data_IF_427470371143
#
_entry.id   IF_427470371143
#
_cell.length_a   1.000
_cell.length_b   1.000
_cell.length_c   1.000
_cell.angle_alpha   90.00
_cell.angle_beta   90.00
_cell.angle_gamma   90.00
#
_symmetry.space_group_name_H-M   'P 1'
#
loop_
_entity.id
_entity.type
_entity.pdbx_description
1 polymer ?
#
# COMPACT_ATOMS: atom_id res chain seq x y z
N UNK A 1 -15.47 -7.88 30.75
CA UNK A 1 -14.97 -6.85 29.62
C UNK A 1 -14.61 -8.16 28.47
N UNK A 2 -15.65 -8.15 27.36
CA UNK A 2 -14.71 -8.99 26.02
C UNK A 2 -14.57 -7.62 24.71
N UNK A 3 -12.75 -8.06 25.01
CA UNK A 3 -12.00 -7.66 24.05
C UNK A 3 -12.20 -8.46 22.75
N UNK A 4 -12.65 -7.29 21.49
CA UNK A 4 -12.31 -7.91 20.47
C UNK A 4 -11.01 -7.33 20.08
N UNK A 5 -10.49 -8.72 19.40
CA UNK A 5 -9.21 -8.40 18.42
C UNK A 5 -9.88 -7.95 17.11
N UNK A 6 -9.10 -6.88 16.33
CA UNK A 6 -9.30 -6.56 15.26
C UNK A 6 -8.06 -6.83 14.48
N UNK A 7 -7.51 -6.93 13.48
CA UNK A 7 -6.21 -6.61 12.23
C UNK A 7 -6.96 -5.41 11.87
N UNK A 8 -5.90 -4.31 12.08
CA UNK A 8 -5.46 -3.25 11.63
C UNK A 8 -4.53 -3.37 10.72
N UNK A 9 -3.76 -4.41 9.88
CA UNK A 9 -3.05 -4.25 8.85
C UNK A 9 -2.52 -5.76 8.62
N UNK A 10 -2.23 -5.68 6.82
CA UNK A 10 -1.74 -6.92 6.61
C UNK A 10 -0.74 -6.59 5.51
N UNK A 11 0.62 -6.94 5.96
CA UNK A 11 1.80 -7.11 4.75
C UNK A 11 2.15 -8.26 4.60
N UNK A 12 2.80 -8.58 2.92
CA UNK A 12 3.59 -9.23 2.16
C UNK A 12 4.82 -8.33 2.39
N UNK A 13 5.97 -9.48 2.47
CA UNK A 13 7.34 -8.81 2.21
C UNK A 13 7.46 -10.33 1.14
N UNK A 14 8.47 -10.20 0.04
CA UNK A 14 9.13 -10.43 -0.89
C UNK A 14 10.49 -10.02 -0.97
N UNK A 15 11.62 -11.00 -0.65
CA UNK A 15 12.98 -10.79 -0.51
C UNK A 15 13.51 -11.02 -2.19
N UNK A 16 14.54 -10.84 -2.62
CA UNK A 16 15.13 -10.76 -3.85
C UNK A 16 16.44 -10.14 -3.61
N UNK A 17 17.35 -10.98 -4.22
CA UNK A 17 18.86 -10.61 -4.36
C UNK A 17 19.18 -9.87 -5.45
N UNK A 18 19.97 -8.03 -4.90
CA UNK A 18 20.53 -7.44 -5.71
C UNK A 18 19.30 -6.70 -6.30
N UNK A 19 18.21 -6.49 -5.55
CA UNK A 19 17.24 -5.96 -5.71
C UNK A 19 17.72 -3.96 -5.81
N UNK A 20 17.54 -3.53 -6.94
CA UNK A 20 17.47 -1.91 -6.77
C UNK A 20 16.14 -1.12 -6.50
N UNK A 21 15.89 -0.54 -5.88
CA UNK A 21 15.10 -0.11 -5.04
C UNK A 21 14.20 0.80 -6.00
N UNK A 22 14.93 1.84 -6.87
CA UNK A 22 14.63 2.55 -7.47
C UNK A 22 13.37 1.75 -9.32
N UNK A 23 13.39 0.72 -9.35
CA UNK A 23 12.83 0.14 -10.15
C UNK A 23 11.43 0.25 -9.97
N UNK A 24 10.83 -0.04 -8.79
CA UNK A 24 10.08 -0.09 -8.12
C UNK A 24 9.30 1.08 -7.64
N UNK A 25 9.24 2.22 -8.97
CA UNK A 25 8.38 3.78 -8.95
C UNK A 25 7.22 4.06 -9.30
N UNK A 26 6.41 4.90 -9.21
CA UNK A 26 5.04 5.20 -9.82
C UNK A 26 5.19 4.58 -11.26
N UNK A 27 5.72 5.03 -12.31
CA UNK A 27 5.46 5.17 -13.58
C UNK A 27 5.64 3.94 -14.06
N UNK A 28 7.01 2.98 -13.46
CA UNK A 28 6.81 1.07 -14.01
C UNK A 28 5.58 0.89 -13.33
N UNK A 29 5.37 1.14 -12.22
CA UNK A 29 3.98 0.34 -11.64
C UNK A 29 2.52 0.43 -12.40
N UNK A 30 2.26 2.11 -12.58
CA UNK A 30 1.16 2.02 -13.69
C UNK A 30 1.88 1.77 -15.12
N UNK A 31 2.41 1.81 -15.42
CA UNK A 31 2.76 1.59 -17.24
C UNK A 31 2.45 -0.35 -17.14
N UNK A 32 3.35 -0.88 -16.24
CA UNK A 32 3.26 -2.16 -16.16
C UNK A 32 1.47 -2.90 -15.81
N UNK A 33 0.77 -1.71 -15.50
CA UNK A 33 -0.33 -2.54 -14.83
C UNK A 33 -0.50 -3.47 -13.25
N UNK A 34 0.62 -3.55 -12.41
CA UNK A 34 0.66 -3.62 -10.78
C UNK A 34 -0.07 -2.79 -10.53
N UNK A 35 -0.38 -1.49 -10.71
CA UNK A 35 -1.48 -1.18 -10.26
C UNK A 35 -2.24 -0.38 -10.88
N UNK A 36 -3.32 0.14 -10.22
CA UNK A 36 -4.60 0.48 -11.27
C UNK A 36 -4.65 2.00 -11.71
N UNK A 37 -4.79 2.35 -12.68
CA UNK A 37 -4.69 3.94 -12.84
C UNK A 37 -5.07 4.76 -12.38
N UNK A 38 -6.09 4.71 -11.73
CA UNK A 38 -6.90 5.55 -10.71
C UNK A 38 -6.36 5.63 -9.46
N UNK A 39 -5.22 4.84 -9.09
CA UNK A 39 -4.31 4.79 -7.27
C UNK A 39 -4.00 6.26 -7.45
N UNK A 40 -4.47 7.12 -6.48
CA UNK A 40 -3.65 8.11 -5.91
C UNK A 40 -2.39 8.44 -5.02
N UNK A 41 -1.78 9.07 -5.00
CA UNK A 41 -0.44 8.96 -3.64
C UNK A 41 -0.93 9.70 -2.93
N UNK A 42 -1.22 9.48 -1.42
CA UNK A 42 -1.63 10.12 -0.56
C UNK A 42 -0.60 11.09 -0.10
N UNK A 43 0.81 10.86 -0.43
CA UNK A 43 1.72 12.50 -0.54
C UNK A 43 2.86 11.89 -1.24
N UNK A 44 3.56 12.77 -1.24
CA UNK A 44 4.68 12.67 -2.78
C UNK A 44 5.82 11.41 -2.07
N UNK A 45 5.96 10.45 -3.09
CA UNK A 45 7.04 9.32 -2.82
C UNK A 45 8.56 9.73 -2.18
N UNK A 46 8.41 8.85 -1.56
CA UNK A 46 9.84 8.90 -0.92
C UNK A 46 11.18 8.10 -2.15
N UNK A 47 11.61 8.28 -2.78
CA UNK A 47 13.38 8.19 -3.69
C UNK A 47 14.74 8.29 -3.11
N UNK A 48 15.38 7.84 -2.71
CA UNK A 48 16.37 7.52 -2.73
C UNK A 48 17.45 7.13 -2.78
N UNK A 49 18.62 6.43 -3.02
CA UNK A 49 19.35 5.38 -3.37
C UNK A 49 19.03 3.61 -3.11
N UNK A 50 18.77 3.60 -1.79
CA UNK A 50 18.47 2.41 -0.61
C UNK A 50 17.00 2.21 -0.47
N UNK A 51 15.97 3.12 -0.78
CA UNK A 51 14.42 3.36 -0.51
C UNK A 51 13.99 3.74 -1.56
N UNK A 52 12.37 3.04 -1.89
CA UNK A 52 11.98 4.10 -2.45
C UNK A 52 10.33 3.64 -1.41
N UNK A 53 9.27 4.73 -1.79
CA UNK A 53 8.65 4.60 -0.57
C UNK A 53 6.94 5.09 -1.54
N UNK A 54 6.12 4.45 -2.03
CA UNK A 54 4.65 5.02 -2.17
C UNK A 54 3.78 4.37 -1.14
N UNK A 55 3.32 5.59 -0.82
CA UNK A 55 1.83 5.45 -0.32
C UNK A 55 0.93 5.67 -0.81
N UNK A 56 -0.32 5.43 -0.87
CA UNK A 56 -1.82 5.34 -1.75
C UNK A 56 -2.83 6.03 -0.65
N UNK A 57 -3.97 6.69 -1.28
CA UNK A 57 -4.69 7.23 -0.56
C UNK A 57 -6.05 5.84 -0.43
N UNK A 58 -6.12 4.77 -0.68
CA UNK A 58 -6.90 3.54 -0.58
C UNK A 58 -6.09 2.73 0.59
N UNK A 59 -5.05 3.21 1.63
CA UNK A 59 -4.50 2.75 2.87
C UNK A 59 -3.73 1.33 2.19
N UNK A 60 -2.69 1.23 0.77
CA UNK A 60 -1.80 0.39 0.23
C UNK A 60 -0.57 1.43 0.77
N UNK A 61 0.18 0.69 0.66
CA UNK A 61 1.96 1.26 1.08
C UNK A 61 2.46 0.26 0.18
N UNK A 62 3.68 0.38 -0.47
CA UNK A 62 4.34 -0.15 -1.34
C UNK A 62 6.37 0.39 -0.95
N UNK A 63 7.03 -0.38 -0.46
CA UNK A 63 8.12 0.23 0.03
C UNK A 63 9.59 -1.05 -0.25
N UNK A 64 10.23 -0.29 -0.92
CA UNK A 64 11.24 -1.29 -1.21
C UNK A 64 12.53 -1.01 -0.99
N UNK A 65 13.50 -1.73 -0.75
CA UNK A 65 15.07 -1.66 -0.10
C UNK A 65 15.45 -2.59 -1.07
N UNK A 66 16.97 -2.56 -0.68
CA UNK A 66 17.72 -3.56 -1.66
C UNK A 66 17.58 -5.04 -1.67
N UNK A 67 16.66 -5.82 -0.59
CA UNK A 67 16.80 -7.02 -0.70
C UNK A 67 15.13 -7.44 -0.57
N UNK A 68 14.47 -6.80 -0.57
CA UNK A 68 12.85 -6.66 0.00
C UNK A 68 11.90 -5.49 -0.60
N UNK A 69 11.10 -5.84 -1.27
CA UNK A 69 9.51 -5.65 -1.22
C UNK A 69 8.22 -5.97 -0.30
N UNK A 70 8.11 -4.66 0.36
CA UNK A 70 6.92 -4.59 1.94
C UNK A 70 5.62 -4.33 0.78
N UNK A 71 4.76 -4.89 0.85
CA UNK A 71 3.20 -4.69 0.41
C UNK A 71 2.23 -4.52 1.52
N UNK A 72 2.03 -3.16 1.75
CA UNK A 72 1.36 -3.21 3.50
C UNK A 72 -0.13 -2.52 2.96
N UNK A 73 -1.09 -3.30 3.47
CA UNK A 73 -2.63 -2.38 3.71
C UNK A 73 -2.99 -2.39 4.74
N UNK A 74 -3.14 -0.74 5.26
CA UNK A 74 -3.95 -0.52 6.79
C UNK A 74 -5.71 -1.19 6.27
N UNK A 75 -5.69 -1.94 7.30
CA UNK A 75 -7.68 -2.34 7.62
C UNK A 75 -8.27 -1.23 7.95
N UNK A 76 -8.85 -0.15 7.34
CA UNK A 76 -9.85 0.51 8.01
C UNK A 76 -11.21 -0.15 8.10
N UNK A 77 -12.06 -0.04 9.18
CA UNK A 77 -13.67 -0.52 9.48
C UNK A 77 -14.13 0.30 8.83
N UNK A 78 -14.79 -0.18 7.46
CA UNK A 78 -16.05 0.82 6.41
C UNK A 78 -17.22 0.60 7.63
N UNK A 79 -17.56 1.49 8.42
CA UNK A 79 -18.72 1.48 9.22
C UNK A 79 -19.72 1.47 8.12
N UNK A 80 -20.09 0.74 7.64
CA UNK A 80 -21.82 0.38 7.24
C UNK A 80 -22.78 1.10 8.16
N UNK A 81 -23.05 2.22 8.00
CA UNK A 81 -24.38 2.83 8.39
C UNK A 81 -25.63 2.98 7.38
N UNK A 82 -26.35 1.61 7.92
CA UNK A 82 -27.72 1.16 7.24
C UNK A 82 -28.49 2.13 7.68
N UNK A 83 -28.72 3.32 7.34
CA UNK A 83 -29.59 4.10 7.29
C UNK A 83 -29.87 5.10 6.36
N UNK A 84 -30.57 4.67 5.08
CA UNK A 84 -31.88 5.17 4.87
C UNK A 84 -32.01 4.87 3.26
N UNK A 85 -33.00 3.66 3.70
CA UNK A 85 -34.14 3.27 2.41
C UNK A 85 -35.39 3.41 2.90
N UNK A 86 -36.06 3.98 3.78
CA UNK A 86 -37.57 4.47 3.94
C UNK A 86 -37.79 5.16 3.69
N UNK A 87 -38.04 5.67 2.22
CA UNK A 87 -39.42 6.58 1.97
C UNK A 87 -39.79 6.02 0.67
#
# INVERSE_FOLDING_TARGET
MNKTVEIQEIAIAITAKDLNPNVVNLDFLKYSNIISSDWQLARPPVQTKNLTQLVFENGIAIVTQPNRIILQKLLIKKIFNKQLLLN
#
